data_IF_238532368189
#
_entry.id   IF_238532368189
#
_cell.length_a   1.000
_cell.length_b   1.000
_cell.length_c   1.000
_cell.angle_alpha   90.00
_cell.angle_beta   90.00
_cell.angle_gamma   90.00
#
_symmetry.space_group_name_H-M   'P 1'
#
loop_
_entity.id
_entity.type
_entity.pdbx_description
1 polymer ?
#
# COMPACT_ATOMS: atom_id res chain seq x y z
N UNK A 1 -28.40 -20.58 11.24
CA UNK A 1 -27.25 -20.48 11.22
C UNK A 1 -26.98 -19.82 9.58
N UNK A 2 -28.28 -20.33 8.76
CA UNK A 2 -28.24 -19.67 7.25
C UNK A 2 -27.51 -18.31 6.86
N UNK A 3 -28.71 -17.83 7.88
CA UNK A 3 -28.73 -16.39 7.42
C UNK A 3 -27.48 -15.89 7.67
N UNK A 4 -26.75 -16.35 8.83
CA UNK A 4 -25.49 -15.72 9.65
C UNK A 4 -24.31 -16.12 8.34
N UNK A 5 -24.27 -16.95 7.92
CA UNK A 5 -23.13 -17.73 7.01
C UNK A 5 -23.67 -16.87 5.32
N UNK A 6 -24.65 -16.37 4.94
CA UNK A 6 -25.24 -15.25 4.20
C UNK A 6 -24.47 -13.94 4.04
N UNK A 7 -24.55 -13.54 5.45
CA UNK A 7 -24.27 -11.97 5.85
C UNK A 7 -22.77 -12.03 5.98
N UNK A 8 -22.10 -13.13 6.12
CA UNK A 8 -20.33 -13.34 6.11
C UNK A 8 -20.28 -13.04 4.76
N UNK A 9 -21.02 -13.93 3.60
CA UNK A 9 -20.20 -14.17 2.45
C UNK A 9 -20.36 -12.61 1.79
N UNK A 10 -21.15 -11.74 2.28
CA UNK A 10 -21.31 -10.91 1.62
C UNK A 10 -20.84 -9.51 2.24
N UNK A 11 -20.38 -9.78 3.55
CA UNK A 11 -19.70 -9.30 4.41
C UNK A 11 -18.27 -9.21 3.76
N UNK A 12 -17.67 -10.62 3.37
CA UNK A 12 -16.65 -10.42 2.55
C UNK A 12 -16.55 -10.18 1.44
N UNK A 13 -17.53 -10.16 0.36
CA UNK A 13 -17.37 -10.17 -1.14
C UNK A 13 -17.39 -7.94 -0.78
N UNK A 14 -18.15 -7.75 -0.24
CA UNK A 14 -17.86 -5.96 0.08
C UNK A 14 -16.59 -5.60 0.67
N UNK A 15 -15.90 -6.41 1.32
CA UNK A 15 -14.62 -6.21 2.26
C UNK A 15 -13.34 -6.16 0.76
N UNK A 16 -13.57 -7.07 0.09
CA UNK A 16 -12.94 -7.61 -1.52
C UNK A 16 -12.84 -6.18 -2.19
N UNK A 17 -14.13 -6.07 -2.60
CA UNK A 17 -14.62 -4.84 -3.37
C UNK A 17 -13.93 -3.74 -3.22
N UNK A 18 -14.40 -3.01 -1.88
CA UNK A 18 -13.73 -2.36 -1.26
C UNK A 18 -12.62 -1.92 -1.36
N UNK A 19 -11.41 -2.59 -0.63
CA UNK A 19 -10.15 -3.18 -1.11
C UNK A 19 -9.41 -2.73 -2.57
N UNK A 20 -10.32 -3.09 -3.27
CA UNK A 20 -10.10 -3.52 -4.90
C UNK A 20 -9.84 -2.27 -5.06
N UNK A 21 -11.04 -1.01 -4.99
CA UNK A 21 -11.27 -0.31 -5.73
C UNK A 21 -10.37 1.30 -4.34
N UNK A 22 -10.27 0.83 -3.43
CA UNK A 22 -8.99 1.55 -2.61
C UNK A 22 -7.43 1.28 -3.42
N UNK A 23 -7.40 0.20 -3.63
CA UNK A 23 -6.05 -0.16 -4.12
C UNK A 23 -5.87 0.27 -5.83
N UNK A 24 -6.34 0.49 -6.27
CA UNK A 24 -6.80 0.96 -7.61
C UNK A 24 -6.53 2.73 -7.33
N UNK A 25 -7.63 3.51 -6.72
CA UNK A 25 -7.30 4.41 -6.63
C UNK A 25 -5.56 4.85 -6.01
N UNK A 26 -5.48 3.83 -5.31
CA UNK A 26 -3.57 4.23 -4.51
C UNK A 26 -3.25 4.09 -5.82
N UNK A 27 -3.10 3.30 -6.66
CA UNK A 27 -2.06 3.01 -7.57
C UNK A 27 -2.47 3.95 -8.89
N UNK A 28 -3.21 4.27 -9.11
CA UNK A 28 -4.04 5.40 -10.42
C UNK A 28 -3.44 6.62 -9.75
N UNK A 29 -3.31 7.06 -8.22
CA UNK A 29 -2.83 8.41 -7.93
C UNK A 29 -1.34 8.52 -8.24
N UNK A 30 -0.68 7.06 -8.11
CA UNK A 30 1.03 6.98 -8.12
C UNK A 30 1.53 6.90 -9.60
N UNK A 31 0.47 5.80 -10.21
CA UNK A 31 1.10 6.71 -11.94
C UNK A 31 0.71 7.78 -12.40
N UNK A 32 -0.07 8.49 -11.97
CA UNK A 32 -0.45 9.78 -12.47
C UNK A 32 0.65 10.91 -11.72
N UNK A 33 0.79 10.64 -11.02
CA UNK A 33 2.03 11.16 -10.15
C UNK A 33 3.14 11.37 -10.68
N UNK A 34 3.71 10.11 -11.47
CA UNK A 34 4.74 9.65 -11.97
C UNK A 34 5.14 10.53 -13.68
N UNK A 35 3.31 9.75 -14.57
CA UNK A 35 3.15 10.54 -15.75
C UNK A 35 3.35 12.49 -15.66
N UNK A 36 3.05 13.30 -14.57
CA UNK A 36 3.04 14.27 -13.99
C UNK A 36 4.19 14.74 -14.31
N UNK A 37 5.57 14.12 -13.06
CA UNK A 37 6.34 14.35 -13.31
C UNK A 37 7.03 14.33 -14.46
N UNK A 38 7.14 14.00 -15.40
CA UNK A 38 7.70 12.99 -16.80
C UNK A 38 7.27 14.42 -17.50
N UNK A 39 6.24 14.61 -17.66
CA UNK A 39 5.60 15.85 -18.13
C UNK A 39 5.79 16.96 -17.93
N UNK A 40 6.31 17.17 -17.31
CA UNK A 40 7.16 18.83 -16.56
C UNK A 40 7.90 19.56 -17.13
N UNK A 41 7.61 21.08 -17.72
CA UNK A 41 7.82 21.22 -18.98
C UNK A 41 8.93 22.75 -17.73
N UNK A 42 10.07 22.90 -18.19
CA UNK A 42 10.67 24.26 -17.69
C UNK A 42 10.58 25.85 -18.52
N UNK A 43 9.97 26.82 -18.33
CA UNK A 43 9.82 27.47 -19.09
C UNK A 43 9.82 28.70 -18.26
N UNK A 44 10.13 29.62 -19.22
CA UNK A 44 10.88 31.10 -18.25
C UNK A 44 9.79 32.05 -17.89
N UNK A 45 8.48 31.69 -17.73
CA UNK A 45 7.59 32.72 -17.14
C UNK A 45 7.06 31.72 -15.93
N UNK A 46 8.25 30.76 -15.03
CA UNK A 46 7.58 30.23 -13.90
C UNK A 46 7.56 30.87 -12.81
N UNK A 47 6.79 30.81 -11.79
CA UNK A 47 6.97 31.65 -10.71
C UNK A 47 8.42 31.48 -9.85
N UNK A 48 8.98 32.08 -9.32
CA UNK A 48 10.08 32.16 -8.52
C UNK A 48 10.24 30.58 -7.27
N UNK A 49 10.99 29.55 -7.32
CA UNK A 49 10.57 28.09 -6.92
C UNK A 49 10.14 27.30 -7.80
N UNK A 50 9.73 27.96 -8.65
CA UNK A 50 8.62 26.36 -9.32
C UNK A 50 9.73 25.74 -10.45
N UNK A 51 9.28 24.39 -9.77
CA UNK A 51 10.37 23.50 -10.76
C UNK A 51 10.36 23.67 -12.32
N UNK A 52 8.78 23.21 -12.84
CA UNK A 52 8.05 22.87 -13.70
C UNK A 52 6.40 23.09 -13.94
N UNK A 53 6.06 23.29 -14.59
CA UNK A 53 4.72 23.11 -15.38
C UNK A 53 4.07 22.01 -16.31
N UNK A 54 3.30 21.68 -15.83
CA UNK A 54 2.27 20.82 -17.01
C UNK A 54 0.54 21.31 -17.37
N UNK A 55 0.27 21.41 -18.24
CA UNK A 55 -1.15 21.73 -18.84
C UNK A 55 -1.94 20.10 -19.06
N UNK A 56 -2.91 20.12 -18.59
CA UNK A 56 -3.42 18.94 -18.52
C UNK A 56 -4.80 18.76 -18.98
N UNK A 57 -5.86 18.36 -19.88
CA UNK A 57 -7.10 17.78 -20.50
C UNK A 57 -7.85 16.99 -19.65
N UNK A 58 -8.88 17.40 -18.76
CA UNK A 58 -9.48 16.48 -18.60
C UNK A 58 -11.34 16.49 -18.48
N UNK A 59 -12.33 15.89 -18.68
CA UNK A 59 -13.22 16.41 -18.75
C UNK A 59 -13.98 17.55 -19.28
N UNK A 60 -13.43 17.68 -20.50
CA UNK A 60 -13.46 18.99 -20.61
C UNK A 60 -13.05 20.57 -20.13
N UNK A 61 -12.60 20.28 -18.94
CA UNK A 61 -11.57 21.73 -18.06
C UNK A 61 -10.15 21.45 -18.66
N UNK A 62 -9.71 22.79 -18.46
CA UNK A 62 -7.92 22.88 -18.45
C UNK A 62 -7.45 23.25 -17.05
N UNK A 63 -6.25 21.90 -16.90
CA UNK A 63 -5.83 22.09 -15.32
C UNK A 63 -4.59 22.90 -16.05
N UNK A 64 -3.79 23.59 -14.85
CA UNK A 64 -2.31 24.05 -14.97
C UNK A 64 -2.06 24.04 -13.77
N UNK A 65 -0.69 22.98 -14.10
CA UNK A 65 -0.27 22.15 -12.47
C UNK A 65 0.79 22.99 -13.00
N UNK A 66 1.11 23.47 -11.18
CA UNK A 66 3.03 23.71 -11.16
C UNK A 66 3.49 23.27 -9.93
N UNK A 67 4.93 22.60 -10.13
CA UNK A 67 5.57 22.47 -8.80
C UNK A 67 6.68 22.55 -8.48
N UNK A 68 6.54 22.51 -6.88
CA UNK A 68 7.65 23.26 -6.06
C UNK A 68 8.28 22.04 -5.70
N UNK A 69 9.61 21.95 -5.69
CA UNK A 69 10.32 20.79 -4.96
C UNK A 69 10.48 21.41 -3.17
N UNK A 70 10.05 22.50 -3.12
CA UNK A 70 9.90 23.26 -1.44
C UNK A 70 9.23 24.13 -1.64
N UNK A 71 8.30 24.04 -0.40
CA UNK A 71 7.27 25.15 0.19
C UNK A 71 7.24 26.45 -0.48
N UNK A 72 6.69 26.90 -1.71
CA UNK A 72 7.05 28.55 -1.92
C UNK A 72 6.36 29.34 -0.81
N UNK A 73 6.75 30.71 -0.62
CA UNK A 73 6.75 31.77 0.34
C UNK A 73 5.04 31.95 0.47
N UNK A 74 4.07 31.89 -0.40
CA UNK A 74 3.10 32.04 -0.05
C UNK A 74 2.19 30.60 -0.20
N UNK A 75 1.74 29.34 0.47
CA UNK A 75 0.81 28.62 0.45
C UNK A 75 -0.55 28.67 0.56
N UNK A 76 -1.45 28.00 0.06
CA UNK A 76 -2.74 28.01 0.18
C UNK A 76 -3.33 27.47 1.85
N UNK A 77 -4.00 27.88 2.32
CA UNK A 77 -4.89 27.70 3.71
C UNK A 77 -4.87 26.13 3.33
N UNK A 78 -5.51 25.48 2.39
CA UNK A 78 -6.23 24.15 2.46
C UNK A 78 -5.18 23.61 1.04
N UNK A 79 -4.59 22.12 1.66
CA UNK A 79 -4.16 21.34 1.01
C UNK A 79 -4.37 19.78 0.74
N UNK A 80 -4.59 19.59 -0.82
CA UNK A 80 -5.45 17.65 -0.66
C UNK A 80 -3.60 17.00 -0.45
N UNK A 81 -4.24 16.56 0.47
CA UNK A 81 -3.35 15.14 0.89
C UNK A 81 -3.52 13.65 -0.08
N UNK A 82 -2.87 13.21 -0.96
CA UNK A 82 -2.89 12.31 -1.38
C UNK A 82 -2.34 11.31 -0.54
N UNK A 83 -2.92 10.90 0.60
CA UNK A 83 -2.46 9.80 1.91
C UNK A 83 -3.77 8.75 2.26
N UNK A 84 -5.11 9.26 2.22
CA UNK A 84 -6.12 8.39 2.06
C UNK A 84 -6.32 7.14 1.58
N UNK A 85 -5.77 7.30 0.16
CA UNK A 85 -6.14 6.10 -0.69
C UNK A 85 -5.28 5.20 -0.16
N UNK A 86 -3.76 5.20 0.38
CA UNK A 86 -2.87 4.64 1.00
C UNK A 86 -3.25 3.63 2.19
N UNK A 87 -4.48 4.51 3.00
CA UNK A 87 -4.79 4.36 4.17
C UNK A 87 -5.76 3.55 4.50
N UNK A 88 -6.83 3.32 3.12
CA UNK A 88 -7.86 2.54 3.17
C UNK A 88 -7.40 1.51 2.67
N UNK A 89 -6.38 1.47 1.52
CA UNK A 89 -5.81 0.31 1.13
C UNK A 89 -5.72 -1.00 2.40
N UNK A 90 -4.66 0.10 3.03
CA UNK A 90 -3.82 -0.73 3.64
C UNK A 90 -5.63 -1.17 4.91
N UNK A 91 -6.09 -0.05 5.64
CA UNK A 91 -7.20 -0.99 6.28
C UNK A 91 -8.14 -1.78 6.13
N UNK A 92 -8.33 -1.74 4.34
CA UNK A 92 -9.14 -2.50 3.85
C UNK A 92 -8.48 -4.04 4.09
N UNK A 93 -7.11 -4.24 3.50
CA UNK A 93 -6.86 -5.39 3.41
C UNK A 93 -6.32 -5.68 4.49
N UNK A 94 -6.05 -5.46 5.83
CA UNK A 94 -6.75 -5.84 7.08
C UNK A 94 -7.46 -6.38 7.25
N UNK A 95 -8.82 -5.53 6.99
CA UNK A 95 -9.91 -5.90 7.11
C UNK A 95 -9.98 -7.61 6.77
N UNK A 96 -9.82 -7.66 5.34
CA UNK A 96 -10.21 -8.40 4.05
C UNK A 96 -8.85 -9.46 5.24
N UNK A 97 -7.74 -9.46 5.60
CA UNK A 97 -6.82 -10.40 6.35
C UNK A 97 -7.62 -11.15 7.37
N UNK A 98 -8.69 -10.31 8.47
CA UNK A 98 -9.13 -10.81 9.27
C UNK A 98 -10.56 -11.52 9.16
N UNK A 99 -11.13 -10.86 8.05
CA UNK A 99 -12.69 -11.73 7.89
C UNK A 99 -12.06 -12.99 7.01
N UNK A 100 -11.56 -13.46 6.13
CA UNK A 100 -10.67 -14.11 5.00
C UNK A 100 -10.22 -15.22 6.21
N UNK A 101 -9.23 -14.96 6.37
CA UNK A 101 -7.89 -15.97 6.37
C UNK A 101 -8.15 -16.13 7.97
N UNK A 102 -8.07 -14.83 9.16
CA UNK A 102 -8.52 -15.84 10.78
C UNK A 102 -9.84 -15.41 10.92
N UNK A 103 -11.10 -15.32 10.23
CA UNK A 103 -12.43 -15.77 10.51
C UNK A 103 -12.50 -17.50 9.90
N UNK A 104 -11.57 -17.58 8.76
CA UNK A 104 -11.95 -18.55 8.26
C UNK A 104 -10.47 -19.52 8.40
N UNK A 105 -9.44 -19.46 9.54
CA UNK A 105 -8.16 -19.40 9.16
C UNK A 105 -7.88 -21.60 9.07
N UNK A 106 -8.88 -22.41 9.93
CA UNK A 106 -8.61 -23.69 9.51
C UNK A 106 -8.79 -24.10 7.92
N UNK A 107 -9.68 -23.24 7.21
CA UNK A 107 -9.64 -23.17 5.51
C UNK A 107 -8.99 -22.58 4.94
N UNK A 108 -8.60 -21.86 5.13
CA UNK A 108 -7.52 -20.35 4.01
C UNK A 108 -6.63 -20.15 4.66
N UNK A 109 -5.96 -20.25 6.18
CA UNK A 109 -4.71 -20.12 6.17
C UNK A 109 -3.65 -21.29 6.62
N UNK A 110 -4.10 -22.45 7.04
CA UNK A 110 -3.31 -23.64 7.73
C UNK A 110 -3.83 -24.38 6.46
N UNK A 111 -2.67 -24.87 6.48
CA UNK A 111 -2.27 -26.56 5.53
C UNK A 111 -1.78 -27.13 6.26
N UNK A 112 -2.51 -28.25 7.25
CA UNK A 112 -2.07 -29.69 8.12
C UNK A 112 -1.06 -30.34 7.44
N UNK A 113 -0.89 -30.41 5.81
CA UNK A 113 0.21 -30.90 5.42
C UNK A 113 1.48 -30.07 5.40
N UNK A 114 1.77 -29.17 5.58
CA UNK A 114 2.72 -28.12 5.39
C UNK A 114 3.10 -28.02 7.06
N UNK A 115 2.42 -27.78 7.96
CA UNK A 115 2.44 -27.55 9.20
C UNK A 115 1.24 -27.50 10.20
N UNK A 116 1.11 -28.40 11.28
CA UNK A 116 0.19 -28.86 11.94
C UNK A 116 0.09 -27.24 12.98
N UNK A 117 -0.72 -26.51 12.31
CA UNK A 117 -0.74 -25.14 13.60
C UNK A 117 -2.24 -25.48 14.33
N UNK A 118 -3.04 -25.05 15.02
CA UNK A 118 -3.68 -24.66 15.42
C UNK A 118 -4.20 -22.74 15.22
N UNK A 119 -5.49 -22.99 14.90
CA UNK A 119 -5.93 -21.29 14.13
C UNK A 119 -5.31 -20.40 14.70
N UNK A 120 -5.46 -20.40 16.39
CA UNK A 120 -4.64 -19.08 17.07
C UNK A 120 -3.00 -18.85 17.09
N UNK A 121 -2.60 -19.79 16.64
CA UNK A 121 -1.04 -20.32 16.24
C UNK A 121 -0.97 -19.58 15.02
N UNK A 122 -1.72 -19.60 14.40
CA UNK A 122 -1.57 -19.29 12.80
C UNK A 122 -1.25 -17.79 12.68
N UNK A 123 -2.62 -17.87 13.44
CA UNK A 123 -2.88 -16.03 13.45
C UNK A 123 -1.85 -14.96 14.23
N UNK A 124 -1.64 -15.56 15.42
CA UNK A 124 -0.53 -15.19 16.15
C UNK A 124 0.89 -14.74 14.97
N UNK A 125 1.20 -16.12 14.68
CA UNK A 125 2.59 -16.09 13.29
C UNK A 125 2.64 -15.10 12.76
N UNK A 126 0.89 -14.87 12.14
CA UNK A 126 0.84 -14.01 11.00
C UNK A 126 1.03 -12.57 11.45
N UNK A 127 0.29 -12.45 12.45
CA UNK A 127 0.84 -10.97 12.87
C UNK A 127 1.91 -10.54 13.54
N UNK A 128 2.86 -11.73 14.31
CA UNK A 128 4.17 -11.33 14.84
C UNK A 128 5.19 -11.23 13.63
N UNK A 129 4.90 -12.02 12.31
CA UNK A 129 5.22 -11.62 11.05
C UNK A 129 5.22 -10.86 10.56
N UNK A 130 3.76 -9.50 10.24
CA UNK A 130 3.56 -8.43 10.22
C UNK A 130 4.59 -7.56 11.07
N UNK A 131 4.20 -7.69 12.31
CA UNK A 131 4.77 -7.00 13.11
C UNK A 131 6.67 -6.91 13.19
N UNK A 132 7.32 -8.08 12.84
CA UNK A 132 8.57 -7.76 13.02
C UNK A 132 8.98 -7.42 11.77
N UNK A 133 8.38 -7.40 10.97
CA UNK A 133 8.76 -7.12 9.38
C UNK A 133 8.48 -5.98 9.72
N UNK A 134 7.67 -5.29 10.09
CA UNK A 134 7.70 -3.86 10.18
C UNK A 134 8.92 -3.11 11.01
N UNK A 135 9.18 -3.70 12.01
CA UNK A 135 9.92 -2.96 12.93
C UNK A 135 11.44 -3.03 12.33
N UNK A 136 11.60 -4.45 11.52
CA UNK A 136 12.84 -4.40 10.65
C UNK A 136 13.03 -3.28 9.77
N UNK A 137 11.92 -2.83 9.38
CA UNK A 137 12.15 -2.09 7.84
C UNK A 137 12.22 -0.94 8.42
N UNK A 138 11.95 -0.40 9.88
CA UNK A 138 11.97 0.48 9.77
C UNK A 138 13.66 1.20 10.67
N UNK A 139 14.08 -0.24 11.26
CA UNK A 139 15.68 0.08 11.70
C UNK A 139 16.02 0.32 9.98
N UNK A 140 15.60 -0.75 9.36
CA UNK A 140 16.66 0.03 7.88
C UNK A 140 16.81 0.91 7.45
N UNK A 141 15.71 1.38 7.19
CA UNK A 141 15.77 3.34 6.57
C UNK A 141 16.51 3.99 7.67
N UNK A 142 16.03 3.57 8.93
CA UNK A 142 17.17 4.69 9.81
C UNK A 142 18.32 4.07 9.70
N UNK A 143 19.27 3.22 9.20
CA UNK A 143 20.34 2.60 9.44
C UNK A 143 21.33 3.59 8.24
N UNK A 144 22.45 3.46 7.95
CA UNK A 144 23.25 4.03 6.94
C UNK A 144 22.95 3.69 5.56
N UNK A 145 22.11 1.93 5.78
CA UNK A 145 22.04 1.26 4.47
C UNK A 145 20.62 2.60 3.83
N UNK A 146 19.97 2.97 4.40
CA UNK A 146 18.76 4.20 4.74
C UNK A 146 18.95 5.20 3.38
N UNK A 147 20.65 5.56 3.08
CA UNK A 147 21.39 6.34 2.63
C UNK A 147 21.75 6.17 1.43
N UNK A 148 21.32 4.90 1.46
CA UNK A 148 21.72 3.93 -0.51
C UNK A 148 20.42 3.62 -0.53
N UNK A 149 19.69 4.25 -1.58
CA UNK A 149 18.41 3.97 -2.30
C UNK A 149 18.97 2.05 -3.04
N UNK A 150 19.23 2.36 -4.19
CA UNK A 150 19.34 1.19 -4.71
C UNK A 150 19.62 -0.44 -3.27
N UNK A 151 21.21 -0.13 -2.62
CA UNK A 151 21.38 -1.37 -1.85
C UNK A 151 20.18 -1.41 -0.95
N UNK A 152 19.18 -0.36 -0.22
CA UNK A 152 17.93 -0.68 0.43
C UNK A 152 17.00 -1.25 -0.54
N UNK A 153 16.58 -1.05 -1.77
CA UNK A 153 15.68 -1.69 -3.17
C UNK A 153 16.57 -3.54 -2.94
N UNK A 154 17.45 -3.29 -3.34
CA UNK A 154 17.60 -4.53 -3.70
C UNK A 154 17.57 -5.80 -2.29
N UNK A 155 18.50 -5.25 -0.87
CA UNK A 155 17.93 -5.74 0.57
C UNK A 155 16.70 -5.78 0.85
N UNK A 156 15.81 -5.28 0.50
CA UNK A 156 14.46 -5.73 0.28
C UNK A 156 13.59 -6.52 -0.19
N UNK A 157 14.23 -6.39 -1.42
CA UNK A 157 13.43 -7.62 -2.40
C UNK A 157 14.11 -8.58 -1.85
N UNK A 158 15.24 -8.84 -1.91
CA UNK A 158 15.75 -10.41 -1.20
C UNK A 158 14.95 -10.63 0.15
N UNK A 159 14.65 -10.33 0.89
CA UNK A 159 13.73 -10.00 1.76
C UNK A 159 12.61 -10.28 2.18
N UNK A 160 11.91 -9.63 1.04
CA UNK A 160 10.31 -10.36 0.60
C UNK A 160 10.10 -11.21 -0.02
N UNK A 161 11.31 -11.96 -1.20
CA UNK A 161 11.22 -13.29 -1.46
C UNK A 161 10.92 -14.26 -0.49
N UNK A 162 12.61 -13.65 0.33
CA UNK A 162 12.70 -14.71 1.60
C UNK A 162 11.52 -15.18 2.51
N UNK A 163 10.64 -14.10 3.02
CA UNK A 163 9.58 -13.84 3.56
C UNK A 163 8.75 -14.94 3.10
N UNK A 164 8.02 -14.55 1.48
CA UNK A 164 7.20 -15.11 0.94
C UNK A 164 7.56 -16.53 0.91
N UNK A 165 8.67 -17.06 0.45
CA UNK A 165 9.13 -18.12 0.28
C UNK A 165 9.26 -18.71 2.03
N UNK A 166 9.21 -18.59 2.81
CA UNK A 166 8.66 -18.78 4.60
C UNK A 166 7.40 -19.18 4.77
N UNK A 167 6.51 -17.93 4.37
CA UNK A 167 4.97 -18.30 4.35
C UNK A 167 4.52 -19.91 3.39
N UNK A 168 5.24 -20.19 2.60
CA UNK A 168 4.90 -21.51 1.95
C UNK A 168 5.51 -22.72 2.71
N UNK A 169 5.79 -22.52 3.71
CA UNK A 169 6.28 -23.73 4.61
C UNK A 169 5.90 -23.30 6.20
N UNK A 170 5.06 -22.52 6.22
CA UNK A 170 4.35 -22.71 7.21
C UNK A 170 2.84 -22.24 6.93
N UNK A 171 2.28 -21.58 6.09
CA UNK A 171 0.97 -21.47 6.16
C UNK A 171 0.21 -22.20 4.45
N UNK A 172 -0.79 -22.13 4.01
CA UNK A 172 -1.35 -22.50 2.63
C UNK A 172 -1.00 -21.16 1.54
N UNK A 173 -1.01 -21.72 0.94
CA UNK A 173 0.07 -21.49 -0.70
C UNK A 173 -0.72 -21.33 -1.86
#
# INVERSE_FOLDING_TARGET
>A
MYEYAVAWEWLSLAARWFHVITAVAWIGSSFYFIALDLGLVKRPHLPPGAYGEEWQVHGGGFYHIQKYLVAPAQMPEHLTWFKYESYFTWLSGFLMLCLVYYGGADLFLIDRSVMELQPWQAICLSLASLSIGWLFYDQLCKSKLGNNTWGLMILLYILLVLMAWGYTQIFTG
#
